data_IF_780800109386
#
_entry.id   IF_780800109386
#
_cell.length_a   1.000
_cell.length_b   1.000
_cell.length_c   1.000
_cell.angle_alpha   90.00
_cell.angle_beta   90.00
_cell.angle_gamma   90.00
#
_symmetry.space_group_name_H-M   'P 1'
#
loop_
_entity.id
_entity.type
_entity.pdbx_description
1 polymer ?
#
# COMPACT_ATOMS: atom_id res chain seq x y z
N UNK A 1 1.83 -19.75 5.71
CA UNK A 1 1.32 -18.39 6.82
C UNK A 1 -0.09 -18.73 5.97
N UNK A 2 -1.04 -18.29 6.58
CA UNK A 2 -2.72 -18.49 6.30
C UNK A 2 -2.82 -17.50 5.18
N UNK A 3 -3.07 -16.99 3.67
CA UNK A 3 -3.33 -16.08 2.76
C UNK A 3 -4.32 -14.71 3.45
N UNK A 4 -3.64 -13.70 3.74
CA UNK A 4 -4.45 -12.57 4.14
C UNK A 4 -5.62 -12.05 2.76
N UNK A 5 -6.59 -12.12 2.48
CA UNK A 5 -7.93 -11.83 1.56
C UNK A 5 -8.28 -10.68 1.78
N UNK A 6 -8.40 -9.53 0.53
CA UNK A 6 -9.75 -8.03 1.11
C UNK A 6 -8.58 -7.08 1.14
N UNK A 7 -9.03 -6.08 1.53
CA UNK A 7 -8.68 -4.72 1.63
C UNK A 7 -7.14 -4.36 2.32
N UNK A 8 -6.21 -4.13 1.91
CA UNK A 8 -5.41 -3.95 3.00
C UNK A 8 -4.54 -2.61 2.54
N UNK A 9 -4.86 -1.22 3.45
CA UNK A 9 -4.63 0.02 3.41
C UNK A 9 -2.98 -0.21 3.29
N UNK A 10 -2.16 0.72 2.28
CA UNK A 10 -0.84 1.00 2.43
C UNK A 10 -0.98 2.43 3.01
N UNK A 11 -0.71 2.09 4.54
CA UNK A 11 -0.95 3.38 5.35
C UNK A 11 -0.24 4.59 5.14
N UNK A 12 -0.04 5.68 4.97
CA UNK A 12 0.29 7.20 4.93
C UNK A 12 1.55 7.33 6.39
N UNK A 13 2.39 7.71 6.19
CA UNK A 13 3.15 7.95 7.22
C UNK A 13 2.80 9.51 7.78
N UNK A 14 2.27 9.82 9.03
CA UNK A 14 1.82 11.01 9.33
C UNK A 14 3.18 11.50 9.84
N UNK A 15 3.21 12.78 9.57
CA UNK A 15 4.51 13.55 10.07
C UNK A 15 4.05 14.78 10.19
N UNK A 16 4.55 15.95 10.97
CA UNK A 16 4.51 17.40 11.86
C UNK A 16 5.29 17.87 11.32
N UNK A 17 6.73 17.62 10.97
CA UNK A 17 8.08 18.25 10.71
C UNK A 17 8.57 16.60 9.83
N UNK A 18 10.35 17.37 9.32
CA UNK A 18 11.59 16.36 8.63
C UNK A 18 11.66 15.16 9.65
N UNK A 19 11.18 13.96 9.00
CA UNK A 19 11.39 13.15 10.58
C UNK A 19 10.57 12.26 11.58
N UNK A 20 9.45 13.61 11.76
CA UNK A 20 8.70 14.04 13.41
C UNK A 20 7.92 13.46 12.88
N UNK A 21 7.20 12.06 13.29
CA UNK A 21 6.02 11.30 13.55
C UNK A 21 5.44 12.11 14.50
N UNK A 22 3.61 12.70 13.43
CA UNK A 22 2.50 13.07 14.18
C UNK A 22 2.18 11.75 15.02
N UNK A 23 2.56 11.92 16.46
CA UNK A 23 2.15 10.26 16.94
C UNK A 23 0.91 10.10 17.17
N UNK A 24 0.03 11.45 17.31
CA UNK A 24 -1.39 11.21 17.79
C UNK A 24 -2.32 11.42 16.45
N UNK A 25 -1.85 11.53 15.29
CA UNK A 25 -2.42 11.65 14.07
C UNK A 25 -1.94 10.10 13.61
N UNK A 26 -1.10 9.69 14.17
CA UNK A 26 -1.02 8.34 13.60
C UNK A 26 -1.82 7.22 14.16
N UNK A 27 -2.28 7.20 15.68
CA UNK A 27 -2.99 6.73 16.48
C UNK A 27 -4.32 6.88 16.04
N UNK A 28 -4.94 8.50 16.10
CA UNK A 28 -6.21 8.47 15.09
C UNK A 28 -6.13 8.18 13.68
N UNK A 29 -5.45 7.74 12.86
CA UNK A 29 -5.38 7.11 11.35
C UNK A 29 -5.41 5.75 11.56
N UNK A 30 -4.78 5.24 12.73
CA UNK A 30 -5.18 3.38 12.60
C UNK A 30 -6.03 3.39 13.02
N UNK A 31 -6.88 4.11 14.40
CA UNK A 31 -8.20 3.67 14.70
C UNK A 31 -9.41 4.02 13.45
N UNK A 32 -8.81 4.77 12.69
CA UNK A 32 -10.30 4.99 11.39
C UNK A 32 -10.06 4.57 10.62
N UNK A 33 -8.82 3.54 10.29
CA UNK A 33 -8.45 2.40 9.36
C UNK A 33 -9.20 1.30 9.58
N UNK A 34 -9.00 0.87 11.13
CA UNK A 34 -9.20 -0.38 11.98
C UNK A 34 -10.96 -0.49 11.28
N UNK A 35 -11.86 1.02 12.05
CA UNK A 35 -12.70 0.82 11.86
C UNK A 35 -14.04 0.58 10.66
N UNK A 36 -13.20 0.81 10.10
CA UNK A 36 -13.58 0.17 8.53
C UNK A 36 -13.41 -0.94 8.14
N UNK A 37 -13.34 -1.92 8.89
CA UNK A 37 -12.78 -3.29 8.46
C UNK A 37 -12.48 -3.69 8.05
N UNK A 38 -10.84 -3.41 8.06
CA UNK A 38 -9.60 -3.73 6.97
C UNK A 38 -9.32 -4.71 7.29
N UNK A 39 -8.54 -5.51 6.43
CA UNK A 39 -7.98 -6.61 6.53
C UNK A 39 -6.91 -7.19 7.27
N UNK A 40 -6.03 -6.26 6.60
CA UNK A 40 -4.53 -5.71 7.37
C UNK A 40 -3.84 -4.59 7.26
N UNK A 41 -2.85 -4.59 7.72
CA UNK A 41 -2.59 -3.16 7.36
C UNK A 41 -0.80 -2.85 6.98
N UNK A 42 -0.43 -2.23 5.55
CA UNK A 42 0.52 -2.01 4.98
C UNK A 42 1.46 -1.09 5.20
N UNK A 43 2.37 -0.94 6.16
CA UNK A 43 3.02 0.12 6.28
C UNK A 43 4.66 0.16 5.55
N UNK A 44 4.91 1.46 5.38
CA UNK A 44 6.01 2.05 4.43
C UNK A 44 6.13 1.49 3.31
N UNK A 45 5.16 1.33 2.66
CA UNK A 45 5.01 1.19 1.44
C UNK A 45 5.25 2.66 0.57
N UNK A 46 5.08 2.97 -0.59
CA UNK A 46 5.02 4.03 -1.27
C UNK A 46 4.21 5.19 -0.58
N UNK A 47 2.80 4.51 -0.16
CA UNK A 47 1.75 5.83 -0.01
C UNK A 47 2.66 6.06 1.87
N UNK A 48 3.02 5.61 1.96
CA UNK A 48 4.03 6.12 3.11
C UNK A 48 5.31 6.72 3.35
N UNK A 49 5.49 6.97 1.70
CA UNK A 49 6.69 7.97 1.97
C UNK A 49 8.01 7.14 2.05
N UNK A 50 8.24 5.72 2.78
CA UNK A 50 9.09 4.85 3.09
C UNK A 50 10.84 5.04 2.84
N UNK A 51 11.15 5.56 1.09
CA UNK A 51 12.15 6.15 0.82
C UNK A 51 12.87 7.95 1.05
N UNK A 52 11.87 8.46 1.58
CA UNK A 52 11.82 9.56 2.02
C UNK A 52 12.35 9.94 3.37
N UNK A 53 12.13 9.01 4.50
CA UNK A 53 12.03 8.64 5.62
C UNK A 53 13.27 8.32 6.64
N UNK A 54 14.58 8.48 7.54
CA UNK A 54 15.49 7.90 8.10
C UNK A 54 14.98 6.66 8.27
N UNK A 55 16.29 6.40 8.91
CA UNK A 55 15.94 4.53 9.05
C UNK A 55 15.31 4.67 10.60
N UNK A 56 15.97 5.44 11.61
CA UNK A 56 14.94 5.55 12.96
C UNK A 56 13.85 5.87 12.89
N UNK A 57 13.40 7.09 11.62
CA UNK A 57 11.68 7.41 11.62
C UNK A 57 11.04 6.08 11.42
N UNK A 58 11.31 5.30 10.50
CA UNK A 58 11.18 3.88 9.68
C UNK A 58 10.62 2.85 10.93
N UNK A 59 12.02 3.00 11.50
CA UNK A 59 11.20 1.80 12.78
C UNK A 59 10.31 2.56 14.07
N UNK A 60 10.53 3.56 14.16
CA UNK A 60 9.72 4.53 15.31
C UNK A 60 8.56 4.10 14.95
N UNK A 61 8.01 4.36 13.39
CA UNK A 61 6.43 4.01 12.72
C UNK A 61 6.50 2.70 12.82
N UNK A 62 6.67 1.94 12.25
CA UNK A 62 6.64 0.08 12.98
C UNK A 62 6.24 0.27 14.19
N UNK A 63 7.35 0.65 14.81
CA UNK A 63 6.92 0.10 16.21
C UNK A 63 5.70 0.99 17.05
N UNK A 64 5.12 2.32 16.78
CA UNK A 64 4.23 2.86 17.19
C UNK A 64 2.97 2.17 16.65
N UNK A 65 2.87 2.04 15.36
CA UNK A 65 1.10 1.32 14.50
C UNK A 65 1.48 0.02 14.66
N UNK A 66 2.09 -1.54 15.49
CA UNK A 66 2.18 -2.28 15.52
C UNK A 66 1.96 -2.38 16.99
N UNK A 67 2.28 -1.46 17.72
CA UNK A 67 1.24 -1.77 19.01
C UNK A 67 0.17 -1.01 19.13
N UNK A 68 0.32 -0.29 18.46
CA UNK A 68 -1.50 0.65 18.38
C UNK A 68 -2.17 -0.65 17.94
N UNK A 69 -2.08 -1.34 16.50
CA UNK A 69 -3.06 -2.30 15.89
C UNK A 69 -3.04 -3.63 16.91
N UNK A 70 -2.33 -3.79 17.72
CA UNK A 70 -2.13 -4.52 18.96
C UNK A 70 -2.85 -6.14 18.67
N UNK A 71 -2.32 -6.64 17.40
CA UNK A 71 -2.92 -8.00 16.78
C UNK A 71 -4.33 -7.55 15.89
N UNK A 72 -4.58 -6.84 16.14
CA UNK A 72 -6.31 -6.67 15.54
C UNK A 72 -6.06 -7.15 14.10
N UNK A 73 -5.29 -6.61 13.75
CA UNK A 73 -5.08 -6.85 12.34
C UNK A 73 -3.56 -7.82 11.49
N UNK A 74 -3.71 -8.30 10.35
CA UNK A 74 -2.30 -8.86 10.48
C UNK A 74 -1.39 -7.31 9.59
N UNK A 75 -0.17 -6.84 10.16
CA UNK A 75 0.49 -6.10 9.77
C UNK A 75 1.54 -6.23 8.67
N UNK A 76 1.70 -5.96 7.52
CA UNK A 76 2.76 -5.91 6.40
C UNK A 76 3.73 -4.76 6.55
N UNK A 77 5.27 -5.18 6.37
CA UNK A 77 5.84 -3.39 6.73
C UNK A 77 7.00 -3.78 5.25
N UNK A 78 7.11 -2.54 4.74
CA UNK A 78 7.70 -2.24 3.07
C UNK A 78 9.17 -2.22 3.85
N UNK A 79 10.16 -2.98 3.15
CA UNK A 79 11.48 -3.08 3.72
C UNK A 79 12.23 -2.90 1.81
N UNK A 80 11.90 -2.05 1.27
CA UNK A 80 12.36 -1.72 0.05
C UNK A 80 13.66 -1.03 0.74
N UNK A 81 14.69 -1.65 -0.24
CA UNK A 81 16.15 -0.52 -0.11
C UNK A 81 17.18 -0.73 -1.12
N UNK A 82 18.01 -0.12 -1.37
CA UNK A 82 18.96 -0.31 -2.32
C UNK A 82 20.24 -1.08 -1.53
N UNK A 83 20.29 -1.27 -0.48
CA UNK A 83 20.78 -2.34 0.49
C UNK A 83 19.85 -3.18 0.85
N UNK A 84 20.12 -4.34 0.57
CA UNK A 84 20.04 -5.74 1.19
C UNK A 84 19.75 -5.87 2.84
N UNK A 85 21.08 -5.20 3.42
CA UNK A 85 21.55 -5.43 5.02
C UNK A 85 20.64 -4.39 5.36
N UNK A 86 20.15 -3.64 4.91
CA UNK A 86 18.97 -2.16 5.23
C UNK A 86 17.75 -2.78 5.33
N UNK A 87 17.64 -3.87 4.53
CA UNK A 87 15.66 -4.24 4.37
C UNK A 87 15.95 -5.48 5.27
N UNK A 88 16.85 -6.31 5.29
CA UNK A 88 17.03 -7.29 6.54
C UNK A 88 17.00 -6.91 7.91
N UNK A 89 17.77 -5.54 7.98
CA UNK A 89 17.54 -5.00 9.40
C UNK A 89 16.08 -4.46 9.41
N UNK A 90 15.32 -3.91 8.88
CA UNK A 90 14.59 -3.36 9.16
C UNK A 90 13.21 -4.60 9.32
N UNK A 91 13.33 -5.26 8.33
CA UNK A 91 12.30 -6.68 8.40
C UNK A 91 12.60 -7.76 10.21
N UNK A 92 14.58 -7.13 10.78
CA UNK A 92 14.12 -8.37 11.94
C UNK A 92 13.35 -7.17 12.93
N UNK A 93 13.63 -6.05 12.63
CA UNK A 93 13.00 -4.87 13.75
C UNK A 93 11.24 -5.37 13.47
N UNK A 94 10.80 -4.88 12.41
CA UNK A 94 9.66 -5.56 12.16
C UNK A 94 8.61 -6.79 12.71
N UNK A 95 9.85 -7.84 12.52
CA UNK A 95 9.34 -8.74 13.26
C UNK A 95 9.48 -9.26 14.62
N UNK A 96 10.33 -8.18 15.49
CA UNK A 96 9.93 -8.02 17.12
C UNK A 96 8.80 -7.32 17.29
N UNK A 97 8.64 -6.48 16.33
CA UNK A 97 7.10 -5.73 16.32
C UNK A 97 5.79 -6.27 16.77
N UNK A 98 5.85 -7.27 15.86
CA UNK A 98 4.61 -8.38 15.77
C UNK A 98 4.32 -8.19 14.27
N UNK A 99 4.88 -7.57 13.13
CA UNK A 99 4.65 -7.88 11.72
C UNK A 99 4.67 -9.37 11.26
N UNK A 100 3.85 -9.92 10.47
CA UNK A 100 3.29 -11.14 9.95
C UNK A 100 4.18 -11.42 8.61
N UNK A 101 4.27 -10.30 8.39
CA UNK A 101 5.42 -10.20 6.71
C UNK A 101 5.64 -9.16 6.44
N UNK A 102 6.35 -9.13 5.38
CA UNK A 102 7.06 -7.90 4.76
C UNK A 102 7.16 -7.99 3.26
N UNK A 103 7.36 -6.71 2.61
CA UNK A 103 7.00 -5.98 1.21
C UNK A 103 7.92 -5.79 0.63
N UNK A 104 8.89 -5.98 -0.49
CA UNK A 104 9.87 -5.88 -1.16
C UNK A 104 9.68 -5.20 -2.84
N UNK A 105 9.73 -4.25 -2.83
CA UNK A 105 9.86 -3.73 -4.77
C UNK A 105 11.71 -4.11 -4.77
N UNK A 106 11.54 -3.91 -6.34
CA UNK A 106 13.31 -4.24 -7.04
C UNK A 106 14.06 -2.90 -5.97
N UNK A 107 15.54 -3.25 -6.12
CA UNK A 107 16.78 -1.90 -5.57
C UNK A 107 16.28 -0.98 -7.13
N UNK A 108 16.14 0.37 -6.25
CA UNK A 108 15.85 0.90 -7.28
C UNK A 108 16.54 2.56 -7.73
N UNK A 109 18.15 1.99 -7.70
CA UNK A 109 18.90 3.10 -8.36
C UNK A 109 19.27 2.57 -9.57
N UNK A 110 20.02 1.65 -9.93
CA UNK A 110 20.16 0.79 -11.33
C UNK A 110 19.17 -0.10 -11.33
N UNK A 111 18.80 -0.04 -12.72
CA UNK A 111 17.57 -1.48 -13.22
C UNK A 111 18.44 -2.90 -13.06
N UNK A 112 18.44 -3.54 -12.24
CA UNK A 112 18.84 -4.78 -12.62
C UNK A 112 18.26 -5.69 -13.71
N UNK A 113 18.47 -6.99 -14.29
CA UNK A 113 17.90 -7.68 -15.06
C UNK A 113 17.02 -8.51 -14.51
N UNK A 114 15.87 -9.66 -15.44
CA UNK A 114 15.71 -10.28 -14.90
C UNK A 114 16.48 -11.51 -13.59
N UNK A 115 17.73 -11.98 -13.86
CA UNK A 115 18.33 -12.84 -13.69
C UNK A 115 18.76 -12.33 -12.40
N UNK A 116 19.16 -10.89 -12.21
CA UNK A 116 19.83 -10.60 -11.17
C UNK A 116 18.49 -10.30 -10.46
N UNK A 117 17.31 -9.92 -10.82
CA UNK A 117 16.16 -10.41 -10.00
C UNK A 117 15.53 -11.17 -8.96
N UNK A 118 16.11 -12.68 -9.66
CA UNK A 118 16.19 -13.54 -9.13
C UNK A 118 16.98 -13.90 -8.46
N UNK A 119 18.09 -13.76 -8.42
CA UNK A 119 19.15 -13.69 -7.72
C UNK A 119 18.88 -13.18 -5.97
N UNK A 120 19.01 -11.98 -6.25
CA UNK A 120 18.40 -10.78 -5.15
C UNK A 120 17.51 -11.29 -4.59
N UNK A 121 15.75 -11.78 -5.19
CA UNK A 121 14.68 -12.06 -4.54
C UNK A 121 15.05 -13.04 -3.57
N UNK A 122 15.51 -14.12 -4.26
CA UNK A 122 16.12 -15.35 -3.65
C UNK A 122 17.09 -15.18 -2.39
N UNK A 123 18.31 -14.26 -2.33
CA UNK A 123 19.17 -14.11 -1.25
C UNK A 123 18.85 -12.87 -0.08
N UNK A 124 17.44 -12.14 -0.49
CA UNK A 124 16.40 -11.52 0.10
C UNK A 124 15.62 -12.01 1.38
N UNK A 125 14.92 -13.52 -0.05
CA UNK A 125 14.20 -14.44 1.25
C UNK A 125 14.60 -15.21 2.11
N UNK A 126 15.84 -15.54 1.84
CA UNK A 126 16.73 -16.74 2.15
C UNK A 126 17.20 -15.89 3.80
N UNK A 127 17.52 -14.30 3.84
CA UNK A 127 17.92 -13.31 4.82
C UNK A 127 16.63 -13.21 5.56
N UNK A 128 15.71 -13.06 5.55
CA UNK A 128 14.22 -12.81 6.22
C UNK A 128 13.50 -13.50 6.91
N UNK A 129 13.62 -12.97 8.01
CA UNK A 129 13.04 -13.70 8.98
C UNK A 129 11.26 -13.84 9.02
N UNK A 130 10.75 -13.38 8.22
CA UNK A 130 9.40 -12.72 7.91
C UNK A 130 8.95 -13.57 6.60
N UNK A 131 7.73 -14.25 6.07
CA UNK A 131 7.55 -14.08 4.61
C UNK A 131 7.57 -12.82 3.64
N UNK A 132 7.63 -13.34 2.40
CA UNK A 132 8.17 -12.15 1.86
C UNK A 132 7.14 -11.74 0.76
N UNK A 133 6.22 -10.71 0.64
CA UNK A 133 5.52 -9.93 -0.66
C UNK A 133 6.76 -9.61 -1.55
N UNK A 134 6.89 -10.09 -2.76
CA UNK A 134 6.95 -9.36 -4.47
C UNK A 134 6.44 -8.18 -4.00
N UNK A 135 7.14 -6.83 -4.90
CA UNK A 135 6.24 -5.74 -5.07
C UNK A 135 6.57 -5.39 -6.27
N UNK A 136 5.72 -5.73 -7.40
CA UNK A 136 5.71 -4.72 -9.15
C UNK A 136 5.26 -3.75 -9.14
N UNK A 137 6.53 -2.56 -9.09
CA UNK A 137 5.71 -0.90 -8.66
C UNK A 137 6.82 -0.31 -9.88
N UNK A 138 7.08 -0.68 -11.56
CA UNK A 138 7.71 -0.29 -12.76
C UNK A 138 8.08 1.15 -12.61
N UNK A 139 6.73 2.23 -12.50
CA UNK A 139 7.06 3.60 -12.65
C UNK A 139 7.84 3.98 -11.59
N UNK A 140 7.99 3.57 -10.19
CA UNK A 140 8.91 3.87 -9.41
C UNK A 140 10.15 3.38 -9.21
N UNK A 141 10.40 1.75 -9.38
CA UNK A 141 11.69 1.11 -9.63
C UNK A 141 12.61 1.05 -11.13
N UNK A 142 11.84 1.28 -12.20
CA UNK A 142 12.10 1.59 -13.31
C UNK A 142 12.38 0.08 -13.71
N UNK A 143 11.96 -0.67 -13.16
CA UNK A 143 12.42 -2.24 -13.29
C UNK A 143 11.15 -2.72 -13.58
N UNK A 144 10.88 -3.94 -14.44
CA UNK A 144 9.17 -4.23 -14.29
C UNK A 144 9.38 -6.15 -14.01
N UNK A 145 8.90 -6.82 -13.50
CA UNK A 145 8.87 -8.37 -12.66
C UNK A 145 7.94 -9.03 -13.87
N UNK A 146 8.53 -9.54 -14.66
CA UNK A 146 8.08 -10.77 -15.49
C UNK A 146 7.56 -11.61 -14.80
N UNK A 147 6.60 -12.22 -15.79
CA UNK A 147 5.55 -13.17 -15.49
C UNK A 147 6.49 -14.59 -15.01
N UNK A 148 7.51 -14.81 -15.40
CA UNK A 148 8.51 -15.83 -15.79
C UNK A 148 9.39 -15.58 -14.43
N UNK A 149 9.59 -14.51 -14.00
CA UNK A 149 10.53 -13.80 -13.38
C UNK A 149 9.62 -14.34 -11.74
N UNK A 150 8.60 -13.84 -11.93
CA UNK A 150 7.63 -13.83 -10.70
C UNK A 150 7.21 -15.57 -10.50
N UNK A 151 7.06 -16.23 -11.65
CA UNK A 151 6.60 -17.76 -11.47
C UNK A 151 7.84 -18.56 -10.58
N UNK A 152 9.25 -18.16 -11.16
CA UNK A 152 10.31 -18.48 -10.69
C UNK A 152 10.64 -17.75 -9.25
N UNK A 153 10.37 -17.38 -9.05
CA UNK A 153 10.74 -16.64 -7.51
C UNK A 153 9.10 -17.23 -6.41
N UNK A 154 8.26 -17.56 -6.99
CA UNK A 154 7.03 -18.02 -6.56
C UNK A 154 7.48 -19.59 -5.89
N UNK A 155 8.23 -20.47 -6.35
CA UNK A 155 8.79 -21.62 -5.84
C UNK A 155 9.55 -21.49 -4.98
N UNK A 156 10.17 -19.92 -4.48
CA UNK A 156 10.79 -20.19 -3.18
C UNK A 156 9.84 -20.19 -1.75
N UNK A 157 10.35 -21.10 -0.55
CA UNK A 157 9.19 -21.21 0.71
C UNK A 157 8.92 -19.87 0.95
N UNK A 158 9.92 -18.78 1.29
CA UNK A 158 9.30 -17.36 1.95
C UNK A 158 8.79 -16.60 1.02
N UNK A 159 8.64 -16.92 -0.44
CA UNK A 159 8.19 -15.73 -1.38
C UNK A 159 6.49 -16.25 -1.17
N UNK A 160 5.59 -15.33 -0.70
CA UNK A 160 4.39 -15.43 -0.47
C UNK A 160 3.23 -14.96 -0.74
N UNK A 161 3.58 -14.55 -2.43
CA UNK A 161 2.92 -13.56 -3.06
C UNK A 161 3.19 -12.24 -3.72
N UNK A 162 2.79 -11.50 -4.33
CA UNK A 162 3.20 -10.74 -5.20
C UNK A 162 1.77 -9.43 -4.98
N UNK A 163 2.18 -8.28 -4.89
CA UNK A 163 1.50 -7.25 -4.44
C UNK A 163 2.11 -6.61 -6.23
N UNK A 164 0.83 -5.74 -7.35
CA UNK A 164 1.28 -5.74 -8.53
C UNK A 164 0.55 -3.79 -8.92
N UNK A 165 1.54 -3.36 -8.70
CA UNK A 165 0.91 -1.76 -9.03
C UNK A 165 1.12 -1.11 -10.59
N UNK A 166 1.52 -2.54 -11.87
CA UNK A 166 1.85 -1.40 -13.00
C UNK A 166 0.38 -0.88 -14.07
N UNK A 167 -0.47 -0.86 -12.84
CA UNK A 167 -1.78 -1.11 -13.66
C UNK A 167 -1.97 -1.80 -15.12
N UNK A 168 -1.25 -2.73 -15.34
CA UNK A 168 -1.44 -3.50 -16.41
C UNK A 168 -2.39 -4.80 -16.35
N UNK A 169 -3.50 -4.87 -16.31
CA UNK A 169 -4.56 -5.78 -16.59
C UNK A 169 -3.78 -7.42 -17.08
N UNK A 170 -3.83 -7.18 -18.53
CA UNK A 170 -3.53 -8.22 -19.11
C UNK A 170 -1.58 -8.72 -18.37
N UNK A 171 -1.06 -8.55 -17.55
CA UNK A 171 -0.30 -8.65 -17.01
C UNK A 171 -0.59 -9.19 -16.02
N UNK A 172 -1.80 -8.56 -15.13
CA UNK A 172 -2.14 -9.25 -14.11
C UNK A 172 -3.04 -10.43 -14.22
N UNK A 173 -3.68 -10.28 -15.20
CA UNK A 173 -4.60 -12.01 -15.58
C UNK A 173 -3.22 -12.57 -15.98
N UNK A 174 -2.07 -12.86 -16.43
CA UNK A 174 -0.88 -13.50 -16.54
C UNK A 174 -0.42 -14.25 -15.26
N UNK A 175 -0.35 -13.07 -14.52
CA UNK A 175 -0.37 -13.95 -13.73
C UNK A 175 -1.12 -14.58 -12.43
N UNK A 176 -2.67 -14.17 -12.46
CA UNK A 176 -3.85 -15.10 -12.32
C UNK A 176 -3.73 -16.77 -13.03
N UNK A 177 -3.86 -16.82 -14.34
CA UNK A 177 -3.27 -17.77 -14.86
C UNK A 177 -2.16 -18.93 -14.62
N UNK A 178 -1.26 -18.51 -14.36
CA UNK A 178 0.42 -19.26 -13.60
C UNK A 178 0.17 -19.83 -11.96
N UNK A 179 -0.47 -18.70 -11.48
CA UNK A 179 -0.61 -18.43 -9.88
C UNK A 179 -1.32 -18.72 -9.42
N UNK A 180 -2.76 -18.51 -9.61
CA UNK A 180 -4.12 -17.83 -8.94
C UNK A 180 -4.98 -19.09 -8.20
N UNK A 181 -4.32 -20.25 -8.91
CA UNK A 181 -4.99 -21.58 -8.05
C UNK A 181 -3.97 -21.95 -6.66
N UNK A 182 -2.94 -21.40 -6.69
CA UNK A 182 -2.12 -21.31 -5.32
C UNK A 182 -2.59 -20.85 -4.09
N UNK A 183 -2.47 -21.77 -3.50
CA UNK A 183 -3.26 -21.31 -1.87
C UNK A 183 -1.70 -20.81 -1.30
N UNK A 184 -0.53 -20.85 -1.37
CA UNK A 184 0.23 -20.55 -0.79
C UNK A 184 1.00 -19.43 -1.07
N UNK A 185 0.57 -19.03 -2.73
CA UNK A 185 0.61 -17.66 -3.35
C UNK A 185 -0.38 -16.67 -3.56
N UNK A 186 -0.42 -15.47 -2.39
CA UNK A 186 -1.49 -14.37 -2.52
C UNK A 186 -0.95 -13.43 -4.15
N UNK A 187 -2.06 -12.86 -4.83
CA UNK A 187 -1.76 -11.88 -5.51
C UNK A 187 -2.50 -10.56 -5.50
N UNK A 188 -2.31 -9.77 -5.15
CA UNK A 188 -3.09 -8.21 -4.42
C UNK A 188 -2.59 -6.94 -6.49
N UNK A 189 -3.84 -6.77 -6.41
CA UNK A 189 -4.15 -5.53 -7.18
C UNK A 189 -3.52 -4.25 -5.87
N UNK A 190 -2.81 -3.39 -6.61
CA UNK A 190 -2.38 -2.02 -6.50
C UNK A 190 -3.26 -0.59 -6.57
N UNK A 191 -3.26 -0.88 -8.15
CA UNK A 191 -4.64 0.71 -8.60
C UNK A 191 -6.39 0.20 -8.02
N UNK A 192 -6.94 1.12 -7.40
CA UNK A 192 -8.21 1.10 -6.56
C UNK A 192 -9.01 0.98 -7.55
N UNK A 193 -8.70 1.29 -8.91
CA UNK A 193 -9.67 1.41 -9.74
C UNK A 193 -10.18 0.38 -10.46
N UNK A 194 -8.70 -0.72 -10.35
CA UNK A 194 -8.78 -2.14 -10.90
C UNK A 194 -9.12 -3.27 -9.41
N UNK A 195 -9.86 -2.88 -8.54
CA UNK A 195 -9.80 -3.75 -7.74
C UNK A 195 -10.95 -4.75 -7.67
N UNK A 196 -12.11 -4.18 -7.86
CA UNK A 196 -13.62 -5.54 -8.04
C UNK A 196 -13.25 -5.84 -9.37
N UNK A 197 -12.47 -6.03 -10.49
CA UNK A 197 -12.40 -6.90 -11.62
C UNK A 197 -11.69 -8.07 -10.96
N UNK A 198 -10.46 -7.24 -10.40
CA UNK A 198 -9.13 -8.09 -10.14
C UNK A 198 -9.72 -9.63 -9.02
N UNK A 199 -10.42 -8.81 -8.23
CA UNK A 199 -11.19 -10.26 -7.21
C UNK A 199 -11.85 -11.12 -7.95
N UNK A 200 -13.44 -10.32 -8.80
CA UNK A 200 -14.25 -11.21 -9.91
C UNK A 200 -12.86 -12.15 -10.20
N UNK A 201 -11.78 -12.04 -10.91
CA UNK A 201 -10.97 -13.04 -11.41
C UNK A 201 -10.13 -13.90 -10.87
N UNK A 202 -10.25 -13.44 -9.35
CA UNK A 202 -9.34 -14.48 -8.42
C UNK A 202 -8.56 -13.79 -7.71
N UNK A 203 -7.99 -12.60 -8.18
CA UNK A 203 -6.95 -11.52 -6.78
C UNK A 203 -7.43 -11.82 -5.32
N UNK A 204 -6.32 -12.15 -4.58
CA UNK A 204 -6.52 -12.06 -2.99
C UNK A 204 -7.46 -10.58 -2.73
N UNK A 205 -7.61 -9.86 -2.99
CA UNK A 205 -7.39 -8.32 -2.68
C UNK A 205 -6.96 -7.00 -3.41
N UNK A 206 -7.24 -6.29 -2.38
CA UNK A 206 -6.63 -4.89 -2.81
C UNK A 206 -5.54 -4.26 -2.13
N UNK A 207 -4.50 -3.06 -2.52
CA UNK A 207 -3.63 -2.68 -1.58
C UNK A 207 -3.40 -0.86 -1.90
N UNK A 208 -4.90 -0.39 -1.65
CA UNK A 208 -5.07 0.44 -1.84
C UNK A 208 -5.21 2.03 -1.15
N UNK A 209 -4.82 2.49 -1.82
CA UNK A 209 -4.69 4.02 -1.33
C UNK A 209 -5.83 4.71 -0.63
N UNK A 210 -7.13 4.78 -1.39
CA UNK A 210 -8.05 5.97 -1.18
C UNK A 210 -8.40 4.78 0.54
N UNK A 211 -8.24 3.48 0.73
CA UNK A 211 -8.75 3.21 1.81
C UNK A 211 -8.21 3.68 3.36
N UNK A 212 -6.84 4.99 3.09
CA UNK A 212 -6.82 5.59 4.35
C UNK A 212 -7.73 6.79 4.21
N UNK A 213 -8.46 7.07 3.73
CA UNK A 213 -9.35 8.38 3.49
C UNK A 213 -11.00 7.32 3.75
N UNK A 214 -11.10 6.50 3.03
CA UNK A 214 -12.08 5.86 3.03
C UNK A 214 -12.28 4.32 3.09
N UNK A 215 -11.67 3.38 4.03
CA UNK A 215 -11.51 2.37 4.29
C UNK A 215 -12.47 1.64 4.43
N UNK A 216 -13.42 1.66 4.79
CA UNK A 216 -15.43 1.06 4.54
C UNK A 216 -15.17 0.58 2.89
N UNK A 217 -15.56 1.77 2.21
CA UNK A 217 -15.79 1.62 0.51
C UNK A 217 -15.10 0.82 -0.13
N UNK A 218 -13.48 0.35 0.41
CA UNK A 218 -13.20 -0.65 -0.02
C UNK A 218 -13.14 -2.04 0.30
N UNK A 219 -13.36 -1.82 1.63
CA UNK A 219 -13.81 -3.21 2.40
C UNK A 219 -15.22 -3.60 1.78
N UNK A 220 -16.37 -2.62 1.67
CA UNK A 220 -17.75 -2.90 0.72
C UNK A 220 -17.35 -3.56 -0.81
N UNK A 221 -16.50 -2.52 -1.38
CA UNK A 221 -15.60 -3.26 -3.23
C UNK A 221 -15.39 -4.78 -2.92
N UNK A 222 -14.32 -4.99 -1.90
CA UNK A 222 -13.69 -6.06 -1.89
C UNK A 222 -15.04 -7.48 -1.55
N UNK A 223 -16.24 -7.32 -0.73
CA UNK A 223 -17.02 -8.10 -0.77
C UNK A 223 -17.85 -8.29 -1.59
N UNK A 224 -18.55 -7.15 -2.24
CA UNK A 224 -18.93 -6.76 -3.77
C UNK A 224 -18.57 -8.22 -4.82
N UNK A 225 -17.21 -7.99 -4.70
CA UNK A 225 -16.39 -8.43 -5.87
C UNK A 225 -16.62 -10.04 -5.50
N UNK A 226 -16.38 -10.67 -4.68
CA UNK A 226 -16.21 -11.75 -3.86
C UNK A 226 -18.19 -12.67 -4.21
N UNK A 227 -18.98 -11.60 -3.94
CA UNK A 227 -20.45 -11.96 -3.89
C UNK A 227 -20.56 -12.02 -5.63
N UNK A 228 -19.98 -11.36 -6.35
CA UNK A 228 -20.26 -11.03 -7.86
C UNK A 228 -21.49 -10.56 -8.08
N UNK A 229 -21.62 -9.56 -7.02
CA UNK A 229 -22.56 -8.46 -6.87
C UNK A 229 -22.24 -7.55 -7.88
N UNK A 230 -22.76 -7.44 -9.03
CA UNK A 230 -22.19 -6.28 -10.09
C UNK A 230 -22.65 -4.93 -10.05
N UNK A 231 -24.15 -5.60 -9.26
CA UNK A 231 -24.56 -3.88 -9.02
C UNK A 231 -23.98 -2.67 -8.14
N UNK A 232 -23.87 -3.39 -6.64
CA UNK A 232 -22.82 -2.71 -6.23
C UNK A 232 -21.52 -2.48 -6.32
N UNK A 233 -20.91 -3.70 -7.05
CA UNK A 233 -19.33 -3.19 -7.91
C UNK A 233 -19.59 -1.81 -8.86
N UNK A 234 -20.23 -1.52 -9.48
CA UNK A 234 -20.78 -0.48 -10.15
C UNK A 234 -20.87 1.00 -9.68
N UNK A 235 -21.63 0.52 -8.58
CA UNK A 235 -21.83 1.96 -7.42
C UNK A 235 -21.04 2.11 -6.70
N UNK A 236 -19.90 1.42 -6.36
CA UNK A 236 -18.70 1.60 -5.46
C UNK A 236 -17.79 2.22 -6.36
N UNK A 237 -17.38 1.75 -8.02
CA UNK A 237 -16.82 1.99 -8.20
C UNK A 237 -16.97 3.53 -9.23
N UNK A 238 -17.71 4.02 -9.24
CA UNK A 238 -18.00 5.43 -9.53
C UNK A 238 -17.55 6.32 -8.26
N UNK A 239 -17.75 5.85 -6.69
CA UNK A 239 -17.21 6.57 -5.82
C UNK A 239 -15.84 6.50 -5.89
N UNK A 240 -14.93 5.36 -6.21
CA UNK A 240 -13.43 5.03 -6.22
C UNK A 240 -12.82 5.97 -7.16
N UNK A 241 -13.60 6.28 -8.41
CA UNK A 241 -13.22 6.63 -9.64
C UNK A 241 -13.69 8.39 -9.63
N UNK A 242 -14.26 8.86 -8.73
CA UNK A 242 -14.67 10.24 -8.04
C UNK A 242 -13.24 10.46 -7.00
N UNK A 243 -12.96 9.77 -6.84
CA UNK A 243 -11.89 9.53 -5.49
C UNK A 243 -11.00 10.36 -6.43
N UNK A 244 -10.39 9.19 -6.78
CA UNK A 244 -8.87 8.98 -7.87
C UNK A 244 -9.26 10.50 -9.23
N UNK A 245 -9.94 10.56 -9.33
CA UNK A 245 -9.87 11.80 -10.80
C UNK A 245 -10.16 13.14 -10.01
N UNK A 246 -11.14 13.42 -8.30
CA UNK A 246 -10.85 14.92 -7.84
C UNK A 246 -9.66 15.04 -6.50
N UNK A 247 -9.28 14.11 -6.02
CA UNK A 247 -8.83 13.96 -5.11
C UNK A 247 -6.84 13.64 -5.33
N UNK A 248 -6.56 12.89 -6.07
CA UNK A 248 -5.31 12.45 -6.78
C UNK A 248 -4.91 13.26 -7.90
N UNK A 249 -5.42 14.32 -8.37
CA UNK A 249 -5.01 15.19 -9.77
C UNK A 249 -5.07 16.20 -9.63
N UNK A 250 -4.95 16.91 -8.28
CA UNK A 250 -5.31 18.22 -7.77
C UNK A 250 -4.03 18.82 -7.87
N UNK A 251 -2.98 18.70 -7.50
CA UNK A 251 -1.79 18.56 -8.14
C UNK A 251 -1.05 18.56 -9.69
N UNK A 252 -0.14 19.31 -9.85
CA UNK A 252 0.23 19.25 -11.15
C UNK A 252 1.19 18.29 -11.73
N UNK A 253 1.90 17.80 -10.48
CA UNK A 253 2.73 16.29 -10.59
C UNK A 253 2.54 15.01 -9.94
N UNK A 254 3.28 14.02 -10.14
CA UNK A 254 3.26 12.19 -9.56
C UNK A 254 3.04 12.78 -7.98
N UNK A 255 3.66 13.56 -7.34
CA UNK A 255 3.08 13.74 -5.61
C UNK A 255 2.08 14.05 -5.04
N UNK A 256 0.74 14.27 -6.55
CA UNK A 256 -0.56 14.85 -6.10
C UNK A 256 -1.26 13.96 -5.38
N UNK A 257 -1.09 12.66 -6.09
CA UNK A 257 -1.91 11.55 -5.31
C UNK A 257 -1.47 11.55 -3.58
N UNK A 258 -0.19 11.65 -3.42
CA UNK A 258 0.40 11.78 -2.27
C UNK A 258 -0.07 12.84 -1.33
N UNK A 259 -0.22 14.39 -1.88
CA UNK A 259 -0.55 15.04 -1.12
C UNK A 259 -2.08 15.29 -0.67
N UNK A 260 -3.14 14.08 -1.87
CA UNK A 260 -4.27 14.92 -2.33
C UNK A 260 -4.60 13.62 -0.63
N UNK A 261 -4.02 12.28 -0.52
CA UNK A 261 -4.65 11.67 0.90
C UNK A 261 -4.00 12.29 1.77
N UNK A 262 -3.03 12.60 1.89
CA UNK A 262 -2.24 13.53 3.42
C UNK A 262 -3.42 15.07 3.32
N UNK A 263 -3.62 15.87 2.48
CA UNK A 263 -4.44 16.98 2.74
C UNK A 263 -5.76 16.34 2.74
N UNK A 264 -6.94 15.39 2.19
CA UNK A 264 -8.11 14.52 2.82
C UNK A 264 -8.13 14.68 4.30
N UNK A 265 -6.78 13.88 4.97
CA UNK A 265 -7.01 13.26 6.16
C UNK A 265 -6.67 14.53 7.37
N UNK A 266 -6.54 15.83 6.70
CA UNK A 266 -5.94 16.61 7.76
C UNK A 266 -6.91 17.77 7.52
N UNK A 267 -7.80 17.32 6.31
CA UNK A 267 -9.37 18.23 6.34
C UNK A 267 -10.38 17.21 7.63
N UNK A 268 -9.86 16.41 7.13
CA UNK A 268 -10.76 15.20 8.12
C UNK A 268 -10.57 15.82 9.75
N UNK A 269 -9.65 16.19 10.02
CA UNK A 269 -9.45 16.17 11.46
C UNK A 269 -8.50 14.78 11.93
N UNK A 270 -8.07 13.99 11.05
CA UNK A 270 -7.14 12.67 11.65
C UNK A 270 -5.43 13.07 11.73
N UNK A 271 -4.97 13.33 11.25
CA UNK A 271 -3.50 13.79 10.76
C UNK A 271 -3.38 15.23 10.66
N UNK A 272 -2.03 15.51 10.68
CA UNK A 272 -1.15 16.67 9.70
C UNK A 272 -0.45 15.84 8.87
N UNK A 273 -1.20 17.68 7.24
CA UNK A 273 -0.40 16.59 5.85
C UNK A 273 0.85 16.96 5.86
N UNK A 274 1.49 16.99 6.70
CA UNK A 274 2.96 17.22 6.80
C UNK A 274 3.42 16.29 5.47
N UNK A 275 4.80 16.49 4.68
CA UNK A 275 5.23 15.90 3.78
C UNK A 275 6.82 16.06 4.04
N UNK A 276 6.96 14.73 3.85
CA UNK A 276 8.89 14.85 3.24
C UNK A 276 9.76 15.02 2.54
N UNK A 277 10.70 15.74 2.50
CA UNK A 277 11.15 16.15 1.57
C UNK A 277 11.05 15.32 0.33
N UNK A 278 11.63 15.02 -0.99
CA UNK A 278 11.23 16.74 -1.46
C UNK A 278 10.21 17.32 -1.44
N UNK A 279 9.02 16.66 -1.15
CA UNK A 279 7.75 17.00 -1.32
C UNK A 279 7.37 18.13 -0.14
N UNK A 280 6.20 18.86 -0.46
CA UNK A 280 5.64 20.02 0.24
C UNK A 280 4.36 19.54 0.15
N UNK A 281 3.49 20.24 1.50
CA UNK A 281 1.94 20.16 1.32
C UNK A 281 1.18 20.95 0.42
N UNK A 282 -0.33 20.83 -0.07
CA UNK A 282 -0.80 21.58 -0.48
C UNK A 282 -0.86 23.31 -0.19
N UNK A 283 -0.46 23.88 -0.79
CA UNK A 283 -1.28 25.49 -0.90
C UNK A 283 -2.49 25.82 -0.77
N UNK A 284 -2.83 26.79 -0.21
CA UNK A 284 -4.50 27.41 0.11
C UNK A 284 -5.34 26.59 -1.09
N UNK A 285 -5.06 27.27 -2.10
CA UNK A 285 -5.69 27.09 -3.53
C UNK A 285 -5.80 25.49 -3.62
N UNK A 286 -4.83 24.80 -3.43
CA UNK A 286 -5.19 23.44 -3.55
C UNK A 286 -6.09 22.21 -2.60
N UNK A 287 -5.64 23.06 -1.33
CA UNK A 287 -6.73 22.86 -0.57
C UNK A 287 -7.89 22.98 -0.65
N UNK A 288 -8.23 24.05 -0.68
CA UNK A 288 -9.52 24.41 -0.45
C UNK A 288 -10.44 23.63 -2.21
N UNK A 289 -9.43 23.08 -3.13
CA UNK A 289 -10.06 22.43 -4.57
C UNK A 289 -10.47 20.68 -3.70
N UNK A 290 -9.41 20.43 -2.34
CA UNK A 290 -9.52 19.03 -2.15
C UNK A 290 -10.77 19.11 -1.29
N UNK A 291 -10.70 19.94 -0.37
CA UNK A 291 -12.48 20.40 0.54
C UNK A 291 -13.27 20.04 -0.37
N UNK A 292 -13.64 21.16 -0.89
CA UNK A 292 -14.92 21.09 -2.24
C UNK A 292 -14.99 19.48 -2.44
N UNK A 293 -13.75 18.65 -3.22
CA UNK A 293 -14.11 17.65 -3.67
C UNK A 293 -14.44 16.51 -2.12
N UNK A 294 -13.75 16.59 -1.38
CA UNK A 294 -14.37 16.02 0.48
C UNK A 294 -16.34 15.90 0.49
N UNK A 295 -16.74 17.43 0.77
CA UNK A 295 -17.77 17.78 0.52
C UNK A 295 -18.90 17.34 -0.56
N UNK A 296 -18.33 17.01 -1.92
CA UNK A 296 -19.13 16.35 -2.68
C UNK A 296 -18.73 14.59 -2.40
N UNK A 297 -17.84 14.40 -1.86
CA UNK A 297 -18.27 13.17 -1.26
C UNK A 297 -18.89 12.31 -0.20
N UNK A 298 -19.30 14.27 0.16
CA UNK A 298 -20.18 13.35 1.75
C UNK A 298 -19.39 13.49 2.85
N UNK A 299 -18.17 13.84 3.07
CA UNK A 299 -17.23 13.91 4.02
C UNK A 299 -17.49 15.21 4.92
N UNK A 300 -17.62 15.25 5.86
CA UNK A 300 -17.81 16.70 6.45
C UNK A 300 -15.87 17.03 7.11
N UNK A 301 -15.95 17.66 7.05
CA UNK A 301 -14.51 18.82 7.21
C UNK A 301 -14.37 19.58 7.75
N UNK A 302 -13.09 19.46 8.62
CA UNK A 302 -12.79 20.58 10.00
C UNK A 302 -13.04 21.73 9.46
N UNK A 303 -12.21 22.76 10.37
CA UNK A 303 -12.75 24.41 9.91
C UNK A 303 -11.28 24.38 9.34
#
# INVERSE_FOLDING_TARGET
MKTIKGSIPPMITPLKGDDQIDREGTVRLTEHILAGGVHALFLLGTTGEAQSLSYECRYDFVELVCRQVAGRVPVLVGVTDTSLDESVKLAAHAAKCGAVAVVAAAPYYFAPSQQELIEYYTALADALPLPLFLYNMPSHVKVFLEPATVKTLAEHPNIVGLKDSSANMTYFQTLLYHLGDREDFALYVGPEELTGESVVMGADGGVNGGANIFPELYVQMYYAACNRDVNTMRALQRKIMQISTSLYTVGKYGSSYLKGVKCSLSLMGICDDYMSYPYRRFRTEERARIRKALEALGTACGE
#
